data_IF_017307907606
#
_entry.id   IF_017307907606
#
_cell.length_a   1.000
_cell.length_b   1.000
_cell.length_c   1.000
_cell.angle_alpha   90.00
_cell.angle_beta   90.00
_cell.angle_gamma   90.00
#
_symmetry.space_group_name_H-M   'P 1'
#
loop_
_entity.id
_entity.type
_entity.pdbx_description
1 polymer ?
#
# COMPACT_ATOMS: atom_id res chain seq x y z
N UNK A 1 13.53 -15.17 -1.95
CA UNK A 1 13.38 -14.00 -0.68
C UNK A 1 14.77 -14.08 0.01
N UNK A 2 15.40 -13.17 0.09
CA UNK A 2 16.91 -13.47 1.06
C UNK A 2 16.37 -12.95 2.53
N UNK A 3 16.24 -13.30 3.65
CA UNK A 3 15.89 -12.80 5.08
C UNK A 3 17.31 -11.99 5.32
N UNK A 4 17.30 -11.16 6.04
CA UNK A 4 17.99 -10.07 6.86
C UNK A 4 17.82 -10.81 8.08
N UNK A 5 18.25 -11.20 8.69
CA UNK A 5 18.70 -11.54 10.09
C UNK A 5 18.99 -10.46 11.28
N UNK A 6 19.64 -9.56 10.51
CA UNK A 6 20.12 -8.19 11.61
C UNK A 6 18.96 -7.59 11.91
N UNK A 7 17.88 -7.76 11.12
CA UNK A 7 16.30 -6.83 11.49
C UNK A 7 15.28 -7.60 11.92
N UNK A 8 14.85 -6.84 13.31
CA UNK A 8 13.79 -7.79 13.78
C UNK A 8 12.43 -7.97 13.02
N UNK A 9 12.38 -9.12 12.84
CA UNK A 9 10.71 -9.41 12.14
C UNK A 9 9.36 -9.20 12.60
N UNK A 10 8.49 -8.41 11.67
CA UNK A 10 7.37 -7.96 12.18
C UNK A 10 6.51 -9.45 12.34
N UNK A 11 5.12 -9.16 12.93
CA UNK A 11 3.87 -9.85 13.57
C UNK A 11 3.90 -10.44 11.85
N UNK A 12 4.16 -12.44 12.13
CA UNK A 12 3.79 -12.59 10.50
C UNK A 12 2.66 -12.38 9.84
N UNK A 13 1.32 -12.16 10.64
CA UNK A 13 0.37 -11.87 9.81
C UNK A 13 -0.78 -11.09 10.89
N UNK A 14 -0.79 -9.84 9.79
CA UNK A 14 -1.88 -8.61 10.19
C UNK A 14 -2.89 -8.66 9.64
N UNK A 15 -4.04 -9.25 9.61
CA UNK A 15 -5.40 -9.07 8.91
C UNK A 15 -6.31 -8.53 9.76
N UNK A 16 -7.48 -7.96 8.89
CA UNK A 16 -8.66 -7.79 9.91
C UNK A 16 -9.60 -8.20 9.29
N UNK A 17 -10.47 -8.52 9.88
CA UNK A 17 -11.67 -8.87 9.52
C UNK A 17 -12.63 -8.03 9.77
N UNK A 18 -13.23 -7.67 7.81
CA UNK A 18 -13.72 -6.50 7.26
C UNK A 18 -15.52 -6.67 7.18
N UNK A 19 -16.34 -8.01 7.75
CA UNK A 19 -17.38 -8.85 7.83
C UNK A 19 -18.29 -7.48 8.23
N UNK A 20 -18.22 -6.81 9.34
CA UNK A 20 -19.06 -5.67 9.81
C UNK A 20 -19.07 -4.62 9.03
N UNK A 21 -17.91 -4.10 8.58
CA UNK A 21 -18.32 -2.89 8.09
C UNK A 21 -18.86 -3.69 6.57
N UNK A 22 -18.09 -4.58 5.89
CA UNK A 22 -19.23 -4.58 4.40
C UNK A 22 -20.82 -5.07 4.98
N UNK A 23 -21.26 -5.18 5.80
CA UNK A 23 -22.72 -5.32 6.06
C UNK A 23 -23.09 -3.61 6.19
N UNK A 24 -22.24 -2.45 6.50
CA UNK A 24 -22.65 -1.65 6.00
C UNK A 24 -22.83 -1.32 5.07
N UNK A 25 -22.41 -1.68 4.19
CA UNK A 25 -22.24 -1.15 2.59
C UNK A 25 -21.14 -0.52 2.33
N UNK A 26 -19.76 -0.99 3.23
CA UNK A 26 -18.73 -0.64 2.75
C UNK A 26 -18.14 -1.35 1.83
N UNK A 27 -17.20 -1.23 0.61
CA UNK A 27 -16.09 -1.86 0.15
C UNK A 27 -15.07 -1.28 -0.65
N UNK A 28 -14.29 -2.07 0.07
CA UNK A 28 -12.75 -1.50 -1.03
C UNK A 28 -12.86 -1.42 -2.24
N UNK A 29 -12.69 -0.29 -2.68
CA UNK A 29 -13.00 -0.26 -4.22
C UNK A 29 -11.58 -0.47 -5.20
N UNK A 30 -10.09 -0.28 -4.73
CA UNK A 30 -9.23 0.21 -4.91
C UNK A 30 -7.92 -0.94 -4.45
N UNK A 31 -7.62 -2.37 -5.45
CA UNK A 31 -7.05 -2.98 -5.23
C UNK A 31 -5.34 -2.86 -4.93
N UNK A 32 -4.49 -3.84 -4.09
CA UNK A 32 -3.12 -3.15 -3.69
C UNK A 32 -2.58 -2.39 -4.93
N UNK A 33 -2.43 -3.45 -6.18
CA UNK A 33 -1.70 -3.56 -7.73
C UNK A 33 -2.00 -1.77 -7.80
N UNK A 34 -3.25 -1.45 -7.87
CA UNK A 34 -3.74 -0.47 -8.55
C UNK A 34 -3.55 0.80 -8.00
N UNK A 35 -3.39 0.94 -6.06
CA UNK A 35 -2.85 1.94 -5.42
C UNK A 35 -1.42 2.26 -5.28
N UNK A 36 -0.72 1.03 -5.55
CA UNK A 36 0.10 1.23 -5.72
C UNK A 36 0.58 2.14 -6.92
N UNK A 37 0.51 1.43 -8.20
CA UNK A 37 0.53 2.28 -9.16
C UNK A 37 0.21 3.80 -9.32
N UNK A 38 -0.72 3.88 -8.83
CA UNK A 38 -0.96 5.54 -8.60
C UNK A 38 -0.62 6.72 -7.81
N UNK A 39 -0.07 5.72 -6.60
CA UNK A 39 1.19 6.82 -5.69
C UNK A 39 2.64 6.75 -6.03
N UNK A 40 3.02 5.83 -6.82
CA UNK A 40 4.38 5.90 -7.37
C UNK A 40 4.26 6.65 -8.80
N UNK A 41 2.91 6.50 -9.41
CA UNK A 41 3.21 7.70 -10.57
C UNK A 41 2.97 9.58 -9.96
N UNK A 42 2.24 9.18 -8.98
CA UNK A 42 2.29 10.59 -8.76
C UNK A 42 3.54 11.26 -7.74
N UNK A 43 4.14 10.33 -7.21
CA UNK A 43 5.57 10.53 -6.59
C UNK A 43 6.08 10.47 -7.85
N UNK A 44 6.91 10.23 -8.62
CA UNK A 44 7.37 10.13 -9.72
C UNK A 44 7.15 11.65 -10.72
N UNK A 45 5.82 11.93 -10.67
CA UNK A 45 5.68 13.21 -11.50
C UNK A 45 5.79 13.97 -10.45
N UNK A 46 5.24 14.39 -9.09
CA UNK A 46 5.58 15.38 -8.21
C UNK A 46 7.24 15.68 -7.99
N UNK A 47 7.99 14.65 -8.01
CA UNK A 47 9.28 14.67 -8.17
C UNK A 47 10.65 15.19 -9.51
N UNK A 48 9.61 14.74 -10.44
CA UNK A 48 10.47 15.22 -11.80
C UNK A 48 9.86 16.33 -12.21
N UNK A 49 8.67 17.02 -11.66
CA UNK A 49 8.10 18.23 -11.47
C UNK A 49 9.52 19.43 -10.96
N UNK A 50 9.67 18.73 -10.05
CA UNK A 50 10.42 19.74 -8.74
C UNK A 50 11.84 19.85 -9.54
N UNK A 51 12.37 18.56 -10.17
CA UNK A 51 13.71 18.71 -10.71
C UNK A 51 13.91 19.79 -12.09
N UNK A 52 13.09 19.74 -12.82
CA UNK A 52 12.44 20.25 -14.05
C UNK A 52 12.27 22.03 -13.92
N UNK A 53 12.29 22.33 -13.09
CA UNK A 53 11.29 23.89 -12.44
C UNK A 53 13.25 24.55 -11.65
#
# INVERSE_FOLDING_TARGET
IKHDLTKPDGTPRKLLDVSKIKQLGWEAKIKLEEGIRRVYGWYTREFMNEANN
#
